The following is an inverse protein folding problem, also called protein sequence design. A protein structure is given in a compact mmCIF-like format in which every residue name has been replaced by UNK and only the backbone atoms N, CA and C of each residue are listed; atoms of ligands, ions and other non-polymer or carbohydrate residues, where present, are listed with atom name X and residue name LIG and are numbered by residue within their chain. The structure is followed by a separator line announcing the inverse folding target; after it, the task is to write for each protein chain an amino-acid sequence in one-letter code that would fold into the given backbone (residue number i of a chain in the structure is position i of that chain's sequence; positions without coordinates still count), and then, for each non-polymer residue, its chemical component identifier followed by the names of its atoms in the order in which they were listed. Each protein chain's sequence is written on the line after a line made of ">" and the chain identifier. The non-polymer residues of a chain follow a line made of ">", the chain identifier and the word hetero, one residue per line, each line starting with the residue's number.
data_IF_850401334469
#
_entry.id   IF_850401334469
#
_cell.length_a   1.000
_cell.length_b   1.000
_cell.length_c   1.000
_cell.angle_alpha   90.00
_cell.angle_beta   90.00
_cell.angle_gamma   90.00
#
_symmetry.space_group_name_H-M   'P 1'
#
loop_
_entity.id
_entity.type
_entity.pdbx_description
1 polymer ?
#
# COMPACT_ATOMS: atom_id res chain seq x y z
N UNK A 1 2.34 34.74 -12.63
CA UNK A 1 2.12 33.40 -11.83
C UNK A 1 3.25 33.16 -10.91
N UNK A 2 2.84 32.98 -9.78
CA UNK A 2 3.66 32.79 -8.63
C UNK A 2 3.47 31.78 -7.81
N UNK A 3 4.20 30.77 -7.49
CA UNK A 3 4.11 29.32 -6.61
C UNK A 3 5.34 28.86 -5.76
N UNK A 4 4.93 28.52 -4.99
CA UNK A 4 5.95 27.69 -4.16
C UNK A 4 6.42 26.62 -4.33
N UNK A 5 7.50 25.71 -4.43
CA UNK A 5 7.60 24.31 -4.74
C UNK A 5 8.74 23.93 -3.15
N UNK A 6 8.31 23.18 -2.81
CA UNK A 6 9.02 22.07 -1.69
C UNK A 6 9.82 20.93 -2.48
N UNK A 7 10.85 20.85 -2.07
CA UNK A 7 11.99 20.33 -2.78
C UNK A 7 12.11 19.18 -1.37
N UNK A 8 11.69 18.20 -1.19
CA UNK A 8 11.49 17.91 0.10
C UNK A 8 13.29 17.09 0.55
N UNK A 9 13.71 16.15 -0.80
CA UNK A 9 15.17 15.62 -0.71
C UNK A 9 16.67 16.33 -0.04
N UNK A 10 16.14 17.77 -0.80
CA UNK A 10 17.35 18.82 -0.35
C UNK A 10 16.64 19.73 0.75
N UNK A 11 15.78 19.82 1.81
CA UNK A 11 14.85 20.60 2.27
C UNK A 11 14.49 21.89 1.72
N UNK A 12 14.37 22.07 0.35
CA UNK A 12 14.59 23.41 -0.46
C UNK A 12 13.21 23.85 -0.62
N UNK A 13 12.50 24.91 -0.15
CA UNK A 13 11.73 25.52 -0.54
C UNK A 13 12.18 27.05 -1.58
N UNK A 14 11.26 26.82 -2.74
CA UNK A 14 11.75 27.61 -3.89
C UNK A 14 10.66 28.29 -4.17
N UNK A 15 10.99 29.73 -5.02
CA UNK A 15 9.35 30.21 -5.12
C UNK A 15 9.88 30.29 -7.00
N UNK A 16 8.78 30.34 -7.55
CA UNK A 16 9.01 30.32 -8.92
C UNK A 16 7.91 31.66 -9.73
N UNK A 17 8.60 32.22 -10.45
CA UNK A 17 7.82 33.57 -10.74
C UNK A 17 7.85 33.59 -12.57
N UNK A 18 6.77 33.88 -12.48
CA UNK A 18 6.82 33.83 -14.44
C UNK A 18 6.48 35.83 -14.81
N UNK A 19 7.54 36.31 -14.95
CA UNK A 19 7.04 37.71 -15.55
C UNK A 19 7.03 37.60 -16.82
N UNK A 20 5.77 37.60 -17.19
CA UNK A 20 5.17 37.80 -19.09
C UNK A 20 5.59 38.80 -19.14
N UNK A 21 5.94 39.97 -18.81
CA UNK A 21 6.02 41.62 -19.98
C UNK A 21 7.63 41.02 -20.37
N UNK A 22 8.34 40.27 -19.71
CA UNK A 22 9.53 39.95 -19.77
C UNK A 22 10.00 38.60 -20.40
N UNK A 23 8.95 38.03 -20.71
CA UNK A 23 8.80 36.85 -20.73
C UNK A 23 10.13 35.97 -20.25
N UNK A 24 9.75 35.57 -18.74
CA UNK A 24 11.02 35.32 -17.80
C UNK A 24 10.50 34.24 -16.58
N UNK A 25 11.17 33.62 -16.63
CA UNK A 25 10.85 32.57 -15.27
C UNK A 25 12.19 32.63 -14.22
N UNK A 26 11.70 33.36 -13.23
CA UNK A 26 12.58 34.44 -12.30
C UNK A 26 12.04 32.77 -10.39
N UNK A 27 13.35 32.45 -10.41
CA UNK A 27 13.10 31.43 -9.03
C UNK A 27 14.08 32.33 -8.22
N UNK A 28 13.68 32.01 -6.59
CA UNK A 28 14.59 32.15 -5.22
C UNK A 28 13.94 31.42 -4.63
N UNK A 29 15.38 31.05 -3.56
CA UNK A 29 15.48 29.52 -2.93
C UNK A 29 15.21 30.04 -1.21
N UNK A 30 15.02 29.71 -0.27
CA UNK A 30 15.09 30.27 0.94
C UNK A 30 16.44 29.98 1.14
N UNK A 31 17.55 29.51 0.92
CA UNK A 31 19.04 29.38 0.98
C UNK A 31 19.69 29.35 0.18
N UNK A 32 21.24 29.33 -0.22
CA UNK A 32 21.92 29.06 -1.06
C UNK A 32 21.96 27.54 -1.89
N UNK A 33 21.57 27.66 -3.06
CA UNK A 33 22.01 26.35 -3.73
C UNK A 33 23.41 25.73 -4.03
N UNK A 34 23.39 24.24 -4.13
CA UNK A 34 24.42 23.81 -4.23
C UNK A 34 24.17 23.38 -5.79
N UNK A 35 25.11 23.17 -6.96
CA UNK A 35 25.13 23.28 -8.08
C UNK A 35 24.45 21.81 -8.37
N UNK A 36 24.11 20.69 -7.68
CA UNK A 36 23.29 19.45 -7.81
C UNK A 36 21.71 20.28 -7.95
N UNK A 37 21.36 20.52 -6.49
CA UNK A 37 20.23 21.17 -6.84
C UNK A 37 19.98 21.97 -7.57
N UNK A 38 20.55 23.24 -7.58
CA UNK A 38 20.29 24.26 -9.21
C UNK A 38 19.87 23.06 -10.31
N UNK A 39 20.62 22.59 -10.88
CA UNK A 39 20.15 21.85 -12.13
C UNK A 39 19.01 21.33 -11.67
N UNK A 40 18.37 20.76 -10.63
CA UNK A 40 17.38 20.15 -10.40
C UNK A 40 15.80 20.66 -10.43
N UNK A 41 16.18 22.29 -9.85
CA UNK A 41 15.65 22.83 -10.06
C UNK A 41 14.77 23.53 -10.98
N UNK A 42 16.20 23.89 -11.99
CA UNK A 42 15.98 24.60 -13.29
C UNK A 42 15.79 23.36 -13.95
N UNK A 43 15.62 22.72 -14.10
CA UNK A 43 15.18 21.45 -14.65
C UNK A 43 13.59 21.11 -14.89
N UNK A 44 13.36 20.99 -12.96
CA UNK A 44 11.87 21.16 -12.87
C UNK A 44 10.88 22.08 -13.16
N UNK A 45 11.44 23.22 -13.23
CA UNK A 45 11.13 24.47 -13.90
C UNK A 45 10.67 24.58 -15.60
N UNK A 46 11.77 24.25 -16.27
CA UNK A 46 11.72 23.89 -17.58
C UNK A 46 10.89 22.72 -18.48
N UNK A 47 10.88 21.81 -17.03
CA UNK A 47 10.12 20.49 -17.62
C UNK A 47 8.55 21.12 -17.71
N UNK A 48 8.20 21.37 -16.01
CA UNK A 48 6.56 21.68 -15.39
C UNK A 48 5.82 22.41 -15.55
N UNK A 49 7.13 23.33 -15.32
CA UNK A 49 6.54 25.01 -15.25
C UNK A 49 6.38 26.07 -16.58
N UNK A 50 7.52 25.76 -17.15
CA UNK A 50 7.65 26.38 -18.38
C UNK A 50 6.62 25.99 -19.18
N UNK A 51 6.24 24.84 -19.65
CA UNK A 51 5.09 24.53 -20.56
C UNK A 51 3.50 24.92 -20.76
N UNK A 52 3.72 25.58 -19.11
CA UNK A 52 2.19 26.15 -18.45
C UNK A 52 2.04 27.39 -18.83
N UNK A 53 3.15 28.12 -19.27
CA UNK A 53 3.00 29.58 -19.36
C UNK A 53 3.97 29.66 -21.12
N UNK A 54 3.78 31.28 -21.47
CA UNK A 54 4.17 31.73 -22.96
C UNK A 54 5.68 31.27 -23.10
N UNK A 55 6.10 31.01 -22.00
CA UNK A 55 7.78 30.76 -22.20
C UNK A 55 8.75 30.24 -23.08
N UNK A 56 7.89 29.47 -23.71
CA UNK A 56 8.05 28.63 -25.37
C UNK A 56 7.63 29.07 -26.56
N UNK A 57 6.86 30.27 -25.96
CA UNK A 57 6.17 30.99 -27.30
C UNK A 57 6.54 32.10 -27.56
N UNK A 58 7.04 32.41 -26.63
CA UNK A 58 7.78 33.68 -27.16
C UNK A 58 9.06 34.16 -26.71
N UNK A 59 10.50 34.77 -28.11
CA UNK A 59 11.65 35.19 -27.43
C UNK A 59 12.17 36.42 -27.57
N UNK A 60 12.88 36.94 -26.29
CA UNK A 60 13.79 35.82 -25.62
C UNK A 60 13.01 34.91 -24.51
N UNK A 61 13.50 33.96 -24.15
CA UNK A 61 13.13 33.16 -23.15
C UNK A 61 13.86 32.83 -21.84
N UNK A 62 14.32 33.41 -20.86
CA UNK A 62 15.08 33.67 -19.73
C UNK A 62 15.01 33.14 -18.47
N UNK A 63 15.32 32.17 -18.14
CA UNK A 63 15.39 31.04 -17.13
C UNK A 63 16.29 32.15 -15.86
N UNK A 64 16.07 32.59 -14.65
CA UNK A 64 16.62 33.45 -14.02
C UNK A 64 16.79 33.21 -12.50
N UNK A 65 17.69 32.79 -12.01
CA UNK A 65 18.21 32.60 -10.36
C UNK A 65 18.22 34.24 -9.63
N UNK A 66 17.20 34.31 -8.78
CA UNK A 66 17.22 35.86 -8.70
C UNK A 66 17.86 35.82 -6.90
N UNK A 67 18.56 34.70 -6.68
CA UNK A 67 19.12 34.02 -4.97
C UNK A 67 18.48 33.74 -3.98
N UNK A 68 18.83 34.46 -3.07
CA UNK A 68 18.50 34.10 -1.75
C UNK A 68 17.38 34.92 -1.40
N UNK A 69 16.09 34.28 -1.03
CA UNK A 69 14.85 35.31 -0.30
C UNK A 69 14.49 34.35 0.91
N UNK A 70 14.94 35.51 2.25
CA UNK A 70 14.73 34.97 3.58
C UNK A 70 13.01 34.95 3.87
N UNK A 71 12.14 35.39 3.23
CA UNK A 71 10.82 35.27 3.11
C UNK A 71 10.64 34.29 3.15
N UNK A 72 10.64 33.39 2.56
CA UNK A 72 10.85 31.57 2.58
C UNK A 72 11.24 30.65 3.76
N UNK A 73 12.44 31.06 4.36
CA UNK A 73 12.62 30.85 5.31
C UNK A 73 11.04 30.32 6.42
N UNK A 74 10.31 31.55 6.78
CA UNK A 74 8.62 30.88 7.36
C UNK A 74 7.75 30.19 7.21
N UNK A 75 7.94 30.37 5.47
CA UNK A 75 7.00 29.27 4.94
C UNK A 75 7.44 27.74 4.86
N UNK A 76 8.98 27.71 5.13
CA UNK A 76 9.34 26.49 4.85
C UNK A 76 9.13 25.62 6.17
N UNK A 77 8.65 26.18 7.06
CA UNK A 77 8.03 25.36 8.00
C UNK A 77 6.65 24.69 8.30
N UNK A 78 6.03 25.76 7.02
CA UNK A 78 4.43 25.47 7.38
C UNK A 78 4.18 23.95 6.01
N UNK A 79 5.43 24.09 4.77
CA UNK A 79 5.48 22.60 4.31
C UNK A 79 6.73 21.28 4.85
N UNK A 80 7.39 21.90 6.00
CA UNK A 80 8.17 20.61 6.70
C UNK A 80 7.34 19.64 7.29
N UNK A 81 6.18 20.87 8.25
CA UNK A 81 5.19 19.85 9.27
C UNK A 81 4.28 18.94 8.02
N UNK A 82 4.04 19.57 7.24
CA UNK A 82 2.88 18.26 6.38
C UNK A 82 3.70 17.15 5.84
N UNK A 83 4.81 17.45 5.32
CA UNK A 83 5.45 16.21 4.80
C UNK A 83 6.09 15.46 6.00
N UNK A 84 6.11 15.90 7.14
CA UNK A 84 6.16 14.73 8.23
C UNK A 84 4.99 14.16 9.01
N UNK A 85 3.66 14.84 9.19
CA UNK A 85 2.38 14.19 9.41
C UNK A 85 2.17 13.27 8.22
N UNK A 86 2.71 14.03 6.75
CA UNK A 86 2.51 12.71 5.93
C UNK A 86 3.29 11.58 5.68
N UNK A 87 4.51 11.17 6.17
CA UNK A 87 5.19 10.22 6.33
C UNK A 87 4.87 9.68 7.52
N UNK A 88 4.20 10.28 8.47
CA UNK A 88 4.12 9.37 9.83
C UNK A 88 2.65 8.48 9.73
N UNK A 89 2.03 9.19 8.57
CA UNK A 89 0.12 8.65 8.24
C UNK A 89 1.11 7.35 7.88
N UNK A 90 1.59 7.73 6.66
CA UNK A 90 2.34 5.97 6.02
C UNK A 90 3.18 5.46 6.70
N UNK A 91 3.94 5.92 7.40
CA UNK A 91 4.68 4.62 8.31
C UNK A 91 3.69 3.70 9.20
N UNK A 92 2.62 4.68 9.82
CA UNK A 92 1.46 3.96 10.77
C UNK A 92 1.09 3.06 9.93
N UNK A 93 0.68 3.32 8.70
CA UNK A 93 -0.61 2.41 7.59
C UNK A 93 0.50 1.34 7.46
N UNK A 94 2.09 1.54 7.09
CA UNK A 94 2.80 -0.04 7.10
C UNK A 94 2.91 -0.80 8.11
N UNK A 95 2.90 -0.38 9.06
CA UNK A 95 3.24 -1.06 10.39
C UNK A 95 1.48 -1.73 10.89
N UNK A 96 0.53 -1.19 10.60
CA UNK A 96 -1.10 -1.79 10.84
C UNK A 96 -1.07 -3.15 9.42
N UNK A 97 -0.37 -2.81 8.16
CA UNK A 97 -0.90 -3.60 7.49
C UNK A 97 0.43 -4.92 7.91
N UNK A 98 1.60 -4.41 8.51
CA UNK A 98 2.40 -5.68 9.07
C UNK A 98 1.94 -6.65 9.66
N UNK A 99 0.94 -5.62 10.82
CA UNK A 99 0.38 -6.52 12.02
C UNK A 99 -0.61 -7.65 11.61
N UNK A 100 -1.73 -6.75 10.64
CA UNK A 100 -2.57 -7.76 9.83
C UNK A 100 -2.21 -8.95 9.63
N UNK A 101 -1.11 -8.81 8.63
CA UNK A 101 0.03 -10.25 8.14
C UNK A 101 0.30 -10.96 8.96
N UNK A 102 1.00 -10.07 10.48
CA UNK A 102 0.92 -11.67 11.43
C UNK A 102 -0.08 -12.04 11.95
N UNK A 103 -1.01 -11.62 12.17
CA UNK A 103 -2.53 -11.64 12.38
C UNK A 103 -3.01 -12.79 11.77
N UNK A 104 -3.04 -12.33 10.14
CA UNK A 104 -3.43 -13.42 9.36
C UNK A 104 -2.36 -14.61 9.28
N UNK A 105 -1.01 -14.65 9.30
CA UNK A 105 -0.27 -15.70 9.55
C UNK A 105 -0.92 -16.53 10.81
N UNK A 106 -1.18 -16.18 11.62
CA UNK A 106 -1.12 -16.65 12.95
C UNK A 106 -2.37 -17.33 12.88
N UNK A 107 -3.59 -17.03 12.31
CA UNK A 107 -4.59 -17.69 12.45
C UNK A 107 -4.72 -18.78 11.23
N UNK A 108 -3.75 -18.46 10.42
CA UNK A 108 -3.60 -19.22 9.36
C UNK A 108 -2.96 -20.58 10.18
N UNK A 109 -1.57 -20.91 11.00
CA UNK A 109 -1.55 -21.96 11.34
C UNK A 109 -2.35 -22.66 12.02
N UNK A 110 -3.17 -21.00 13.14
CA UNK A 110 -3.79 -22.38 14.26
C UNK A 110 -5.07 -22.83 13.10
N UNK A 111 -5.72 -22.49 12.12
CA UNK A 111 -6.40 -23.04 11.38
C UNK A 111 -5.81 -24.41 11.09
N UNK A 112 -5.02 -24.58 10.56
CA UNK A 112 -4.11 -25.61 9.55
C UNK A 112 -3.85 -26.64 11.09
N UNK A 113 -3.72 -26.21 11.83
CA UNK A 113 -3.41 -27.27 13.05
C UNK A 113 -4.95 -28.18 13.72
N UNK A 114 -6.12 -27.01 13.84
CA UNK A 114 -7.05 -27.95 14.20
C UNK A 114 -7.70 -28.43 13.21
N UNK A 115 -7.48 -28.01 11.70
CA UNK A 115 -7.84 -28.86 10.48
C UNK A 115 -7.23 -30.44 10.26
N UNK A 116 -6.01 -30.38 11.26
CA UNK A 116 -5.25 -32.00 10.60
C UNK A 116 -5.61 -32.35 11.92
N UNK A 117 -6.56 -31.84 13.34
CA UNK A 117 -6.72 -32.79 14.03
C UNK A 117 -8.18 -32.85 13.88
N UNK A 118 -8.58 -32.33 12.99
CA UNK A 118 -10.02 -32.91 12.77
C UNK A 118 -9.85 -34.22 11.43
N UNK A 119 -8.94 -34.24 10.66
CA UNK A 119 -8.49 -34.96 9.79
C UNK A 119 -8.37 -36.21 10.54
N UNK A 120 -7.50 -36.54 11.24
CA UNK A 120 -7.47 -37.58 11.77
C UNK A 120 -8.40 -38.27 13.09
N UNK A 121 -9.11 -37.17 13.67
CA UNK A 121 -10.35 -37.58 14.19
C UNK A 121 -11.42 -38.42 13.21
N UNK A 122 -11.25 -38.01 11.87
CA UNK A 122 -12.44 -38.36 10.91
C UNK A 122 -11.55 -39.89 10.62
N UNK A 123 -10.40 -39.78 10.40
CA UNK A 123 -9.51 -40.79 10.36
C UNK A 123 -9.93 -42.12 11.05
N UNK A 124 -9.90 -41.99 12.42
CA UNK A 124 -10.41 -42.65 13.66
C UNK A 124 -11.98 -43.04 13.68
N UNK A 125 -12.72 -41.91 13.45
CA UNK A 125 -14.36 -42.49 13.25
C UNK A 125 -14.43 -43.69 12.00
N UNK A 126 -13.75 -43.02 10.64
CA UNK A 126 -13.91 -44.50 9.51
C UNK A 126 -12.92 -45.96 10.22
N UNK A 127 -12.05 -46.05 11.26
CA UNK A 127 -11.64 -46.82 11.65
C UNK A 127 -12.91 -48.27 12.56
N UNK A 128 -13.90 -47.19 12.96
CA UNK A 128 -14.24 -47.78 14.27
C UNK A 128 -15.63 -48.06 13.41
N UNK A 129 -16.54 -48.80 13.86
CA UNK A 129 -17.82 -49.31 13.59
C UNK A 129 -18.81 -47.82 13.11
N UNK A 130 -19.03 -46.86 12.26
CA UNK A 130 -19.32 -45.82 11.97
C UNK A 130 -21.03 -45.09 12.62
N UNK A 131 -20.36 -43.92 13.16
CA UNK A 131 -21.45 -43.63 13.89
C UNK A 131 -21.67 -42.02 12.70
N UNK A 132 -23.31 -42.45 11.90
CA UNK A 132 -23.38 -41.76 10.75
C UNK A 132 -23.33 -39.91 11.69
N UNK A 133 -23.70 -39.89 12.91
CA UNK A 133 -24.11 -37.91 13.67
C UNK A 133 -22.58 -37.80 13.75
N UNK A 134 -21.67 -38.50 14.43
CA UNK A 134 -20.35 -38.13 14.61
C UNK A 134 -19.61 -37.49 13.37
N UNK A 135 -19.55 -38.68 12.77
CA UNK A 135 -19.18 -37.82 11.16
C UNK A 135 -19.35 -36.89 10.37
N UNK A 136 -20.69 -36.70 10.30
CA UNK A 136 -21.37 -35.67 9.93
C UNK A 136 -21.05 -34.17 10.32
N UNK A 137 -20.72 -34.45 12.06
CA UNK A 137 -20.31 -33.08 12.74
C UNK A 137 -18.81 -33.21 12.54
N UNK A 138 -17.99 -33.84 12.26
CA UNK A 138 -16.57 -33.93 12.32
C UNK A 138 -16.64 -33.07 10.13
N UNK A 139 -17.25 -33.90 9.51
CA UNK A 139 -17.28 -32.71 8.52
C UNK A 139 -17.90 -31.50 8.20
N UNK A 140 -18.15 -31.14 8.95
CA UNK A 140 -19.13 -29.60 9.21
C UNK A 140 -17.84 -29.16 9.52
N UNK A 141 -17.44 -29.25 11.03
CA UNK A 141 -16.06 -28.65 11.63
C UNK A 141 -14.69 -28.37 10.48
N UNK A 142 -14.85 -29.81 9.76
CA UNK A 142 -13.50 -29.48 8.47
C UNK A 142 -13.70 -28.41 7.25
N UNK A 143 -15.01 -28.55 6.70
CA UNK A 143 -15.61 -26.99 5.91
C UNK A 143 -15.55 -25.46 6.42
N UNK A 144 -15.99 -25.71 7.75
CA UNK A 144 -15.58 -24.23 8.83
C UNK A 144 -14.37 -24.10 8.93
N UNK A 145 -13.32 -24.67 9.10
CA UNK A 145 -11.71 -24.93 9.06
C UNK A 145 -11.11 -24.46 7.74
N UNK A 146 -11.25 -24.98 7.03
CA UNK A 146 -10.81 -24.82 5.85
C UNK A 146 -11.48 -23.53 5.35
N UNK A 147 -12.73 -23.19 5.39
CA UNK A 147 -12.99 -22.06 5.01
C UNK A 147 -12.03 -20.87 5.31
N UNK A 148 -11.73 -20.79 7.09
CA UNK A 148 -11.38 -19.96 7.57
C UNK A 148 -9.68 -19.79 7.43
N UNK A 149 -9.17 -21.02 7.14
CA UNK A 149 -7.83 -21.14 6.75
C UNK A 149 -7.75 -20.44 5.36
N UNK A 150 -8.64 -21.21 4.39
CA UNK A 150 -8.12 -20.37 2.91
C UNK A 150 -8.60 -18.56 3.13
N UNK A 151 -9.51 -18.06 4.32
CA UNK A 151 -9.80 -16.67 4.07
C UNK A 151 -8.63 -15.70 4.61
N UNK A 152 -7.62 -16.46 5.76
CA UNK A 152 -6.19 -16.02 6.44
C UNK A 152 -4.99 -16.36 5.56
N UNK A 153 -5.02 -17.47 4.48
CA UNK A 153 -3.79 -17.94 4.53
C UNK A 153 -3.88 -17.00 3.07
N UNK A 154 -4.58 -16.89 1.76
CA UNK A 154 -5.25 -16.65 1.03
C UNK A 154 -5.26 -17.64 -0.26
N UNK A 155 -4.95 -19.17 0.55
CA UNK A 155 -5.00 -19.80 -0.30
C UNK A 155 -6.67 -20.63 -0.83
N UNK A 156 -6.59 -20.95 -1.61
CA UNK A 156 -8.21 -21.89 -2.62
C UNK A 156 -7.89 -23.21 -2.18
N UNK A 157 -7.80 -23.98 -1.48
CA UNK A 157 -7.46 -25.08 -1.17
C UNK A 157 -8.69 -25.88 -0.69
N UNK A 158 -8.94 -26.90 -2.41
CA UNK A 158 -10.74 -27.77 -2.12
C UNK A 158 -10.88 -28.34 -1.33
N UNK A 159 -11.86 -29.12 -0.64
CA UNK A 159 -12.38 -29.83 0.37
C UNK A 159 -12.06 -31.05 -0.51
N UNK A 160 -12.01 -31.77 -1.30
CA UNK A 160 -11.85 -32.45 -2.46
C UNK A 160 -10.29 -32.73 -2.21
N UNK A 161 -9.82 -31.92 -2.09
CA UNK A 161 -8.19 -32.41 -2.15
C UNK A 161 -7.49 -32.91 -0.58
N UNK A 162 -8.54 -32.63 0.39
CA UNK A 162 -8.12 -33.31 2.00
C UNK A 162 -8.75 -34.28 2.87
N UNK A 163 -10.00 -34.18 1.97
CA UNK A 163 -10.91 -35.73 2.45
C UNK A 163 -10.71 -36.54 1.19
N UNK A 164 -10.80 -38.23 2.40
CA UNK A 164 -10.35 -38.97 2.44
C UNK A 164 -11.63 -39.62 0.84
N UNK A 165 -11.18 -40.68 -0.20
CA UNK A 165 -12.22 -40.74 -1.15
C UNK A 165 -13.45 -41.63 -0.35
N UNK A 166 -13.34 -42.22 0.59
CA UNK A 166 -14.29 -42.92 1.26
C UNK A 166 -15.58 -41.95 1.87
N UNK A 167 -15.46 -40.74 2.50
CA UNK A 167 -16.35 -40.37 2.65
C UNK A 167 -16.63 -39.15 1.52
N UNK A 168 -16.18 -39.06 0.82
CA UNK A 168 -16.64 -37.82 -0.59
C UNK A 168 -18.05 -38.36 -1.18
N UNK A 169 -19.04 -39.48 -1.01
CA UNK A 169 -20.13 -39.50 -1.10
C UNK A 169 -20.76 -39.48 0.08
N UNK A 170 -20.61 -39.39 0.84
CA UNK A 170 -21.41 -38.75 2.00
C UNK A 170 -21.12 -37.71 2.44
N UNK A 171 -19.89 -36.54 2.14
CA UNK A 171 -19.88 -35.59 1.90
C UNK A 171 -20.96 -34.75 0.86
N UNK A 172 -20.83 -35.11 -0.04
CA UNK A 172 -21.81 -34.66 -1.26
C UNK A 172 -23.14 -34.46 -1.43
N UNK A 173 -23.90 -35.77 -0.21
CA UNK A 173 -25.06 -35.57 0.12
C UNK A 173 -25.71 -34.80 1.22
N UNK A 174 -24.57 -34.20 2.41
CA UNK A 174 -24.42 -33.26 3.33
C UNK A 174 -24.75 -31.87 2.74
N UNK A 175 -23.80 -31.53 1.37
CA UNK A 175 -23.90 -30.06 1.11
C UNK A 175 -25.06 -29.98 0.00
N UNK A 176 -26.15 -31.13 -0.40
CA UNK A 176 -26.76 -31.00 -1.49
C UNK A 176 -28.15 -30.65 -0.74
N UNK A 177 -28.16 -31.50 0.65
CA UNK A 177 -29.21 -31.51 1.69
C UNK A 177 -29.44 -30.07 2.36
N UNK A 178 -28.51 -29.02 1.92
CA UNK A 178 -27.90 -27.88 2.32
C UNK A 178 -28.71 -26.74 1.61
N UNK A 179 -29.54 -27.13 0.53
CA UNK A 179 -29.91 -25.84 -0.18
C UNK A 179 -31.65 -25.55 -0.35
#
# INVERSE_FOLDING_TARGET
>A
MEELFYFPTFDLLTRITYAQEANSLRYASHRSLNANEKRVVERYILQEIAPKTDYYQKSPSLLLYMGIDASLKKELKAYQVKDAIQNIIERKQEIDHKVQDLISSSLSNYYFERLGDKLLTLRNILSRTMDAYELENVLKDISILLAAYNQNSGQQINIETILPHEVMQQYQQLTNDSF
#
